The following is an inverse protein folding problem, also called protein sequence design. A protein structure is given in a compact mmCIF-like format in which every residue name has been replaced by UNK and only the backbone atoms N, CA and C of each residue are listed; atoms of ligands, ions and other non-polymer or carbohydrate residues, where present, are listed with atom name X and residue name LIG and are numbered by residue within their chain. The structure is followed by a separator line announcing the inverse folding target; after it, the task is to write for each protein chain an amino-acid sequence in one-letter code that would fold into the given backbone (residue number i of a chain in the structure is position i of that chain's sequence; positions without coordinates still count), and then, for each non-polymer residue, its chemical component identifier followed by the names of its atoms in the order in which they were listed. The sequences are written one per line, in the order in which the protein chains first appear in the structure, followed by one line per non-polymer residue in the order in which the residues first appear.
data_IF_971390521212
#
_entry.id   IF_971390521212
#
_cell.length_a   1.000
_cell.length_b   1.000
_cell.length_c   1.000
_cell.angle_alpha   90.00
_cell.angle_beta   90.00
_cell.angle_gamma   90.00
#
_symmetry.space_group_name_H-M   'P 1'
#
loop_
_entity.id
_entity.type
_entity.pdbx_description
1 polymer ?
#
# COMPACT_ATOMS: atom_id res chain seq x y z
N UNK A 1 12.82 -22.70 -1.24
CA UNK A 1 12.40 -21.71 -0.71
C UNK A 1 11.33 -22.36 0.51
N UNK A 2 10.75 -21.80 1.46
CA UNK A 2 9.71 -21.60 2.10
C UNK A 2 8.45 -21.51 1.71
N UNK A 3 7.83 -22.41 1.49
CA UNK A 3 6.51 -22.00 0.86
C UNK A 3 5.53 -21.42 2.11
N UNK A 4 5.35 -20.27 2.42
CA UNK A 4 4.89 -19.32 3.44
C UNK A 4 3.86 -18.28 2.53
N UNK A 5 2.90 -17.98 3.64
CA UNK A 5 1.72 -17.11 2.93
C UNK A 5 2.11 -16.17 4.29
N UNK A 6 2.34 -15.05 4.20
CA UNK A 6 2.60 -14.18 5.06
C UNK A 6 1.23 -12.95 5.26
N UNK A 7 0.53 -13.12 6.23
CA UNK A 7 -0.41 -11.60 6.63
C UNK A 7 -0.12 -10.72 7.41
N UNK A 8 -0.02 -9.74 6.62
CA UNK A 8 0.34 -8.42 7.67
C UNK A 8 -0.63 -7.62 7.69
N UNK A 9 -0.51 -6.97 8.75
CA UNK A 9 -1.45 -5.78 9.28
C UNK A 9 -0.39 -4.38 9.45
N UNK A 10 -0.05 -3.58 9.36
CA UNK A 10 0.51 -2.26 9.30
C UNK A 10 0.30 -1.06 8.48
N UNK A 11 0.53 -0.01 8.91
CA UNK A 11 0.16 1.40 8.94
C UNK A 11 1.52 1.85 8.40
N UNK A 12 2.56 1.35 8.12
CA UNK A 12 3.65 1.55 7.56
C UNK A 12 4.05 1.70 5.95
N UNK A 13 3.96 2.71 5.44
CA UNK A 13 3.94 2.72 4.07
C UNK A 13 5.10 1.54 2.93
N UNK A 14 6.13 1.41 3.72
CA UNK A 14 7.58 0.80 3.23
C UNK A 14 7.73 0.05 3.52
N UNK A 15 7.13 -0.93 4.64
CA UNK A 15 6.80 -1.97 4.65
C UNK A 15 5.72 -2.74 3.23
N UNK A 16 4.77 -2.10 3.21
CA UNK A 16 3.93 -2.38 2.36
C UNK A 16 4.49 -2.28 0.71
N UNK A 17 5.46 -1.33 0.49
CA UNK A 17 6.13 -1.26 -0.91
C UNK A 17 7.15 -2.39 -1.06
N UNK A 18 7.56 -2.65 0.26
CA UNK A 18 9.25 -3.83 0.16
C UNK A 18 8.67 -5.18 0.22
N UNK A 19 7.39 -5.37 0.94
CA UNK A 19 7.23 -6.87 1.53
C UNK A 19 5.96 -7.32 0.81
N UNK A 20 4.94 -6.34 0.55
CA UNK A 20 3.59 -7.27 0.19
C UNK A 20 3.56 -6.88 -0.60
N UNK A 21 3.08 -8.08 -1.66
CA UNK A 21 2.79 -8.07 -3.18
C UNK A 21 1.22 -7.97 -2.90
N UNK A 22 0.57 -7.99 -2.38
CA UNK A 22 -0.95 -7.43 -2.47
C UNK A 22 -1.32 -6.37 -1.11
N UNK A 23 -2.41 -5.76 -1.17
CA UNK A 23 -2.46 -4.74 -0.34
C UNK A 23 -4.02 -4.58 -0.09
N UNK A 24 -4.64 -4.58 0.68
CA UNK A 24 -6.34 -4.60 1.10
C UNK A 24 -6.43 -3.62 2.28
N UNK A 25 -6.93 -2.43 1.83
CA UNK A 25 -7.45 -1.44 2.67
C UNK A 25 -8.69 -1.45 3.17
N UNK A 26 -8.96 -1.63 4.69
CA UNK A 26 -9.98 -1.48 5.12
C UNK A 26 -10.62 -0.13 5.68
N UNK A 27 -11.69 -0.27 5.64
CA UNK A 27 -12.36 1.17 6.13
C UNK A 27 -13.93 1.15 5.66
N UNK A 28 -14.90 2.08 6.93
CA UNK A 28 -16.15 1.69 7.02
C UNK A 28 -16.69 0.47 6.78
N UNK A 29 -16.33 -0.52 7.90
CA UNK A 29 -16.43 -1.72 8.10
C UNK A 29 -16.58 -2.69 6.57
N UNK A 30 -15.88 -1.94 5.56
CA UNK A 30 -15.77 -2.71 4.12
C UNK A 30 -14.20 -2.65 3.67
N UNK A 31 -13.97 -3.46 2.70
CA UNK A 31 -12.81 -3.08 2.02
C UNK A 31 -12.91 -2.31 0.97
N UNK A 32 -12.26 -1.07 1.09
CA UNK A 32 -12.44 -0.24 0.14
C UNK A 32 -12.15 -0.09 -0.99
N UNK A 33 -10.24 -0.68 -1.09
CA UNK A 33 -9.77 -1.05 -2.18
C UNK A 33 -8.95 -2.63 -2.36
N UNK A 34 -8.53 -3.26 -2.76
CA UNK A 34 -7.82 -4.58 -2.50
C UNK A 34 -6.96 -4.62 -4.24
N UNK A 35 -5.67 -5.05 -3.84
CA UNK A 35 -5.05 -5.26 -5.25
C UNK A 35 -3.58 -4.91 -4.79
N UNK A 36 -2.77 -4.65 -6.20
CA UNK A 36 -1.16 -4.24 -6.35
C UNK A 36 -0.83 -3.06 -5.45
N UNK A 37 0.69 -2.40 -5.55
CA UNK A 37 0.83 -1.20 -4.70
C UNK A 37 0.04 -0.38 -5.79
N UNK A 38 0.49 -0.50 -7.21
CA UNK A 38 0.24 0.25 -8.39
C UNK A 38 -1.46 0.59 -8.75
N UNK A 39 -2.14 -0.44 -7.84
CA UNK A 39 -3.72 0.34 -8.02
C UNK A 39 -3.70 0.72 -6.62
N UNK A 40 -3.15 0.60 -5.55
CA UNK A 40 -3.41 1.75 -4.59
C UNK A 40 -3.08 2.96 -5.27
N UNK A 41 -1.98 3.40 -5.58
CA UNK A 41 -1.22 4.66 -6.53
C UNK A 41 -2.44 4.66 -7.42
N UNK A 42 -3.16 4.55 -7.88
CA UNK A 42 -4.38 4.73 -8.96
C UNK A 42 -5.54 4.77 -8.75
N UNK A 43 -5.80 4.32 -7.64
CA UNK A 43 -7.26 4.41 -6.72
C UNK A 43 -7.29 6.02 -6.74
N UNK A 44 -8.92 6.49 -6.81
CA UNK A 44 -9.16 7.52 -6.81
C UNK A 44 -10.46 7.52 -5.38
N UNK A 45 -10.30 6.67 -4.72
CA UNK A 45 -10.71 6.60 -3.59
C UNK A 45 -10.28 7.54 -2.58
N UNK A 46 -10.94 8.84 -1.73
CA UNK A 46 -10.19 9.91 -0.99
C UNK A 46 -9.89 9.43 0.22
N UNK A 47 -9.64 8.62 1.29
CA UNK A 47 -8.60 7.94 1.91
C UNK A 47 -7.08 7.32 1.53
N UNK A 48 -7.60 6.37 0.18
CA UNK A 48 -6.64 5.54 -0.09
C UNK A 48 -5.65 6.45 -0.84
N UNK A 49 -6.35 7.67 -1.55
CA UNK A 49 -5.26 8.82 -2.23
C UNK A 49 -5.15 9.57 -1.31
N UNK A 50 -5.28 9.65 0.08
CA UNK A 50 -4.35 10.68 0.98
C UNK A 50 -3.05 9.88 1.49
N UNK A 51 -3.18 8.39 1.42
CA UNK A 51 -2.68 7.92 2.50
C UNK A 51 -1.43 7.58 1.45
N UNK A 52 -1.40 6.86 0.34
CA UNK A 52 -0.35 6.53 -0.67
C UNK A 52 0.17 7.79 -1.78
N UNK A 53 -0.69 9.04 -1.31
CA UNK A 53 -0.22 10.56 -1.73
C UNK A 53 0.38 11.02 -1.57
N UNK A 54 0.49 11.23 0.04
CA UNK A 54 0.61 12.08 1.26
C UNK A 54 2.20 12.14 0.69
N UNK A 55 3.14 13.69 1.68
CA UNK A 55 4.62 13.82 2.19
C UNK A 55 5.48 12.87 2.44
N UNK A 56 4.87 11.92 2.97
CA UNK A 56 5.74 10.88 3.00
C UNK A 56 5.83 9.96 1.80
N UNK A 57 4.77 9.16 1.65
CA UNK A 57 4.73 8.44 0.23
C UNK A 57 5.40 9.15 -1.24
N UNK A 58 5.64 10.61 -0.85
CA UNK A 58 6.28 11.26 -2.04
C UNK A 58 7.71 10.97 -2.37
N UNK A 59 8.43 10.78 -0.58
CA UNK A 59 9.81 10.61 -0.41
C UNK A 59 10.62 9.10 -1.02
N UNK A 60 9.37 8.13 -0.62
CA UNK A 60 9.53 6.93 -1.38
C UNK A 60 9.65 6.63 -2.87
N UNK A 61 8.55 7.22 -3.73
CA UNK A 61 8.58 7.68 -4.80
C UNK A 61 9.94 8.07 -5.36
N UNK A 62 10.63 8.87 -4.62
CA UNK A 62 12.11 9.64 -4.79
C UNK A 62 13.20 8.52 -4.85
N UNK A 63 13.18 7.73 -3.67
CA UNK A 63 14.23 6.84 -3.68
C UNK A 63 14.11 5.38 -4.20
N UNK A 64 12.59 4.82 -4.49
CA UNK A 64 13.11 4.05 -5.40
C UNK A 64 13.58 4.12 -6.73
N UNK A 65 13.81 5.21 -7.15
CA UNK A 65 13.92 5.61 -8.37
C UNK A 65 15.57 6.50 -8.82
N UNK A 66 16.05 5.77 -7.76
CA UNK A 66 17.73 5.91 -7.51
C UNK A 66 18.37 4.52 -7.20
#
# INVERSE_FOLDING_TARGET
TMDLTVYMVTHDLDTLFTACDRVAVLGNKKVLVEGTIDDMLRSEEPWVKSYFRGKRARQLDLAARA
#
